data_IF_133005855120
#
_entry.id   IF_133005855120
#
_cell.length_a   1.000
_cell.length_b   1.000
_cell.length_c   1.000
_cell.angle_alpha   90.00
_cell.angle_beta   90.00
_cell.angle_gamma   90.00
#
_symmetry.space_group_name_H-M   'P 1'
#
loop_
_entity.id
_entity.type
_entity.pdbx_description
1 polymer ?
#
# COMPACT_ATOMS: atom_id res chain seq x y z
N UNK A 1 1.30 18.68 -3.63
CA UNK A 1 2.81 18.50 -2.89
C UNK A 1 3.34 18.65 -1.61
N UNK A 2 1.97 20.44 -1.35
CA UNK A 2 2.39 20.88 0.09
C UNK A 2 2.05 19.84 1.22
N UNK A 3 1.73 19.06 1.37
CA UNK A 3 0.94 18.33 2.43
C UNK A 3 2.08 17.26 2.93
N UNK A 4 2.91 16.95 1.75
CA UNK A 4 4.00 15.97 1.65
C UNK A 4 5.29 16.03 2.49
N UNK A 5 5.85 15.38 3.37
CA UNK A 5 7.07 15.50 4.04
C UNK A 5 7.98 16.10 3.07
N UNK A 6 9.03 17.18 3.42
CA UNK A 6 10.12 17.22 2.95
C UNK A 6 11.07 15.92 2.51
N UNK A 7 11.19 15.20 2.86
CA UNK A 7 11.52 13.80 2.61
C UNK A 7 11.55 12.86 1.21
N UNK A 8 9.46 13.24 1.36
CA UNK A 8 8.75 12.22 0.31
C UNK A 8 9.13 13.24 -0.73
N UNK A 9 9.38 14.44 -0.50
CA UNK A 9 9.46 15.43 -1.92
C UNK A 9 10.56 15.45 -2.69
N UNK A 10 11.64 15.49 -1.73
CA UNK A 10 12.90 15.04 -2.06
C UNK A 10 13.58 13.77 -2.89
N UNK A 11 12.54 12.41 -1.77
CA UNK A 11 12.69 11.21 -2.91
C UNK A 11 12.37 10.98 -4.13
N UNK A 12 11.16 11.79 -4.15
CA UNK A 12 10.32 11.58 -5.63
C UNK A 12 11.08 12.56 -6.67
N UNK A 13 11.58 13.58 -6.03
CA UNK A 13 12.64 13.97 -7.20
C UNK A 13 14.26 13.41 -7.18
N UNK A 14 14.47 12.50 -6.41
CA UNK A 14 15.79 11.70 -6.90
C UNK A 14 15.60 10.92 -7.28
N UNK A 15 14.60 9.90 -7.63
CA UNK A 15 13.86 8.56 -8.25
C UNK A 15 14.06 9.24 -9.34
N UNK A 16 13.38 10.43 -9.96
CA UNK A 16 13.34 11.59 -11.03
C UNK A 16 14.67 11.55 -11.95
N UNK A 17 15.70 12.34 -10.98
CA UNK A 17 16.96 12.52 -11.62
C UNK A 17 18.09 11.28 -11.91
N UNK A 18 17.87 10.21 -11.31
CA UNK A 18 18.72 9.12 -11.15
C UNK A 18 17.73 8.02 -12.19
N UNK A 19 17.18 8.96 -13.21
CA UNK A 19 16.66 8.42 -14.50
C UNK A 19 15.51 7.34 -14.08
N UNK A 20 14.47 7.28 -13.22
CA UNK A 20 13.41 6.41 -13.01
C UNK A 20 12.46 6.51 -13.94
N UNK A 21 11.81 5.86 -14.41
CA UNK A 21 10.86 6.08 -15.56
C UNK A 21 9.67 5.52 -15.11
N UNK A 22 8.31 5.78 -15.38
CA UNK A 22 7.08 5.02 -14.96
C UNK A 22 6.48 5.24 -16.14
N UNK A 23 6.18 3.76 -16.21
CA UNK A 23 4.86 3.82 -17.58
C UNK A 23 3.79 2.47 -17.02
N UNK A 24 3.04 2.93 -17.86
CA UNK A 24 1.36 1.98 -17.85
C UNK A 24 1.56 0.13 -17.90
N UNK A 25 1.30 -0.66 -17.22
CA UNK A 25 1.69 -1.63 -17.38
C UNK A 25 0.03 -2.20 -18.24
N UNK A 26 0.66 -3.29 -18.89
CA UNK A 26 -0.67 -4.38 -19.73
C UNK A 26 -0.96 -5.33 -18.58
N UNK A 27 -2.07 -5.46 -18.46
CA UNK A 27 -2.77 -6.97 -17.63
C UNK A 27 -2.17 -7.98 -18.12
N UNK A 28 -1.67 -8.40 -19.78
CA UNK A 28 -1.25 -9.62 -20.03
C UNK A 28 0.05 -9.52 -19.86
N UNK A 29 0.72 -8.69 -20.10
CA UNK A 29 2.40 -8.52 -20.25
C UNK A 29 3.06 -8.37 -18.79
N UNK A 30 2.26 -7.63 -17.97
CA UNK A 30 2.89 -6.83 -17.17
C UNK A 30 2.30 -7.37 -15.25
N UNK A 31 1.37 -8.22 -15.18
CA UNK A 31 0.58 -8.71 -14.07
C UNK A 31 1.85 -9.63 -13.51
N UNK A 32 2.50 -10.84 -14.23
CA UNK A 32 3.84 -11.09 -13.90
C UNK A 32 4.50 -10.16 -13.61
N UNK A 33 5.12 -9.32 -13.79
CA UNK A 33 6.02 -8.04 -13.42
C UNK A 33 5.73 -7.46 -11.70
N UNK A 34 4.03 -7.01 -12.27
CA UNK A 34 4.01 -6.78 -10.44
C UNK A 34 3.92 -7.90 -9.12
N UNK A 35 3.77 -9.38 -9.62
CA UNK A 35 4.03 -10.20 -8.50
C UNK A 35 5.56 -10.46 -8.48
N UNK A 36 6.29 -10.56 -9.35
CA UNK A 36 7.95 -10.44 -9.15
C UNK A 36 7.98 -9.24 -8.42
N UNK A 37 7.68 -8.02 -8.39
CA UNK A 37 7.98 -7.27 -7.39
C UNK A 37 7.51 -7.19 -5.65
N UNK A 38 6.16 -7.93 -5.75
CA UNK A 38 5.66 -8.62 -4.67
C UNK A 38 6.52 -9.65 -4.07
N UNK A 39 7.01 -10.33 -4.65
CA UNK A 39 7.87 -11.29 -4.23
C UNK A 39 8.99 -11.17 -3.36
N UNK A 40 9.83 -10.08 -4.27
CA UNK A 40 11.11 -9.15 -3.80
C UNK A 40 11.03 -8.60 -2.66
N UNK A 41 10.12 -7.72 -2.40
CA UNK A 41 9.42 -7.34 -1.09
C UNK A 41 9.36 -8.37 -0.50
N UNK A 42 8.63 -9.30 -0.39
CA UNK A 42 8.19 -10.27 0.74
C UNK A 42 9.34 -10.90 1.47
N UNK A 43 10.37 -11.12 0.79
CA UNK A 43 11.60 -11.64 0.55
C UNK A 43 12.39 -10.88 2.33
N UNK A 44 11.88 -9.53 2.48
CA UNK A 44 11.97 -8.47 3.01
C UNK A 44 11.07 -8.25 4.39
N UNK A 45 10.27 -8.58 4.02
CA UNK A 45 9.00 -8.19 4.91
C UNK A 45 7.86 -9.18 5.05
N UNK A 46 8.05 -10.34 4.84
CA UNK A 46 6.68 -11.27 4.88
C UNK A 46 5.62 -10.44 5.23
N UNK A 47 4.41 -10.71 4.33
CA UNK A 47 2.73 -10.27 4.38
C UNK A 47 1.97 -11.00 3.09
N UNK A 48 1.44 -11.27 2.85
CA UNK A 48 0.34 -11.97 2.09
C UNK A 48 0.12 -11.06 0.79
N UNK A 49 0.33 -11.83 -0.07
CA UNK A 49 0.07 -11.22 -1.69
C UNK A 49 -0.67 -12.63 -2.53
N UNK A 50 -1.10 -11.60 -3.60
CA UNK A 50 -1.88 -12.95 -4.26
C UNK A 50 -1.28 -13.32 -5.47
N UNK A 51 -1.64 -14.26 -6.71
CA UNK A 51 -0.73 -14.81 -7.72
C UNK A 51 -0.86 -13.40 -9.18
N UNK A 52 -0.08 -13.68 -9.73
CA UNK A 52 -0.11 -12.73 -10.96
C UNK A 52 -1.82 -12.67 -11.36
N UNK A 53 -1.82 -14.53 -11.59
CA UNK A 53 -3.21 -14.42 -12.30
C UNK A 53 -4.74 -13.92 -11.63
N UNK A 54 -4.51 -13.94 -10.22
CA UNK A 54 -5.55 -12.73 -9.55
C UNK A 54 -5.25 -11.02 -10.31
N UNK A 55 -4.14 -10.82 -10.26
CA UNK A 55 -4.04 -9.30 -10.22
C UNK A 55 -4.40 -8.93 -11.91
N UNK A 56 -4.47 -10.09 -12.61
CA UNK A 56 -5.01 -10.38 -13.81
C UNK A 56 -6.08 -9.83 -14.92
N UNK A 57 -6.90 -10.72 -13.80
CA UNK A 57 -8.26 -10.68 -13.20
C UNK A 57 -8.91 -9.22 -12.72
N UNK A 58 -8.11 -8.87 -11.86
CA UNK A 58 -8.64 -7.43 -11.06
C UNK A 58 -8.58 -6.59 -11.89
N UNK A 59 -7.34 -6.72 -12.57
CA UNK A 59 -7.43 -5.11 -14.07
C UNK A 59 -8.17 -5.38 -15.28
N UNK A 60 -8.38 -6.12 -15.35
CA UNK A 60 -9.76 -7.01 -16.40
C UNK A 60 -11.13 -6.32 -15.86
N UNK A 61 -11.40 -6.86 -14.71
CA UNK A 61 -12.75 -6.74 -14.23
C UNK A 61 -12.81 -5.12 -13.57
N UNK A 62 -12.09 -4.26 -13.29
CA UNK A 62 -11.93 -2.94 -13.45
C UNK A 62 -11.54 -2.16 -13.99
N UNK A 63 -10.94 -2.53 -15.24
CA UNK A 63 -10.82 -1.90 -16.26
C UNK A 63 -10.31 -0.16 -16.13
N UNK A 64 -10.76 0.39 -17.17
CA UNK A 64 -10.23 1.73 -16.43
C UNK A 64 -10.14 2.27 -15.41
N UNK A 65 -10.78 1.73 -14.28
CA UNK A 65 -10.90 1.97 -12.88
C UNK A 65 -9.56 1.50 -12.32
N UNK A 66 -8.88 0.84 -13.05
CA UNK A 66 -7.60 -0.10 -12.47
C UNK A 66 -6.44 0.74 -12.93
N UNK A 67 -5.09 0.93 -12.43
CA UNK A 67 -3.92 0.69 -13.20
C UNK A 67 -2.66 0.50 -12.46
N UNK A 68 -2.15 -0.40 -13.46
CA UNK A 68 -0.32 -1.35 -13.31
C UNK A 68 0.02 0.16 -13.59
N UNK A 69 1.22 0.73 -12.83
CA UNK A 69 2.32 1.22 -12.96
C UNK A 69 3.53 0.08 -12.75
N UNK A 70 4.42 0.59 -13.90
CA UNK A 70 6.08 0.18 -13.74
C UNK A 70 7.11 1.16 -13.56
N UNK A 71 7.60 0.78 -12.60
CA UNK A 71 8.85 1.52 -12.49
C UNK A 71 10.36 1.12 -13.33
N UNK A 72 11.05 1.83 -14.59
CA UNK A 72 11.84 1.15 -14.89
C UNK A 72 13.27 1.90 -14.58
N UNK A 73 14.34 1.36 -14.79
CA UNK A 73 15.57 1.87 -14.59
C UNK A 73 16.78 1.48 -15.60
N UNK A 74 17.07 2.15 -16.98
CA UNK A 74 17.27 1.79 -17.65
C UNK A 74 16.83 1.12 -18.46
N UNK A 75 15.52 0.63 -18.85
CA UNK A 75 14.63 -0.13 -19.40
C UNK A 75 13.97 -1.32 -18.49
N UNK A 76 15.07 -1.87 -17.44
CA UNK A 76 14.75 -2.40 -16.26
C UNK A 76 13.57 -2.16 -15.01
N UNK A 77 12.70 -3.08 -14.82
CA UNK A 77 11.72 -2.93 -13.52
C UNK A 77 12.50 -2.85 -12.39
N UNK A 78 12.11 -1.87 -11.90
CA UNK A 78 12.53 -1.97 -10.59
C UNK A 78 11.42 -1.84 -9.26
N UNK A 79 9.96 -1.35 -9.84
CA UNK A 79 9.19 -1.54 -8.84
C UNK A 79 8.01 -1.61 -9.65
N UNK A 80 6.51 -1.56 -9.14
CA UNK A 80 5.84 -1.92 -9.86
C UNK A 80 4.40 -1.66 -8.47
N UNK A 81 3.35 -0.99 -8.88
CA UNK A 81 1.83 -1.19 -8.43
C UNK A 81 0.77 -1.04 -9.00
N UNK A 82 0.17 -1.78 -8.56
CA UNK A 82 -1.23 -1.91 -8.53
C UNK A 82 -2.68 -0.49 -7.92
N UNK A 83 -3.43 0.78 -8.40
CA UNK A 83 -3.65 1.28 -7.85
C UNK A 83 -5.46 1.43 -8.88
N UNK A 84 -6.27 1.77 -7.65
CA UNK A 84 -7.33 2.01 -7.95
C UNK A 84 -8.21 3.44 -8.21
N UNK A 85 -8.98 3.57 -9.01
CA UNK A 85 -9.68 4.78 -8.80
C UNK A 85 -11.42 4.92 -9.38
N UNK A 86 -11.91 4.47 -8.23
CA UNK A 86 -13.86 4.39 -8.93
C UNK A 86 -14.22 5.46 -7.91
N UNK A 87 -15.21 6.72 -8.57
CA UNK A 87 -15.79 7.94 -8.25
C UNK A 87 -15.11 8.79 -7.52
N UNK A 88 -15.47 9.18 -6.32
CA UNK A 88 -14.29 10.04 -5.47
C UNK A 88 -13.30 9.47 -5.11
N UNK A 89 -12.85 8.41 -5.20
CA UNK A 89 -11.92 7.24 -4.33
C UNK A 89 -10.34 6.93 -5.02
N UNK A 90 -9.47 7.02 -4.79
CA UNK A 90 -8.30 6.42 -5.29
C UNK A 90 -7.60 5.53 -4.51
N UNK A 91 -6.84 4.39 -4.66
CA UNK A 91 -6.67 3.54 -3.79
C UNK A 91 -5.56 2.73 -4.07
N UNK A 92 -4.34 2.78 -3.36
CA UNK A 92 -2.93 2.05 -3.16
C UNK A 92 -3.59 0.71 -3.15
N UNK A 93 -3.43 -0.38 -3.63
CA UNK A 93 -4.07 -1.78 -3.51
C UNK A 93 -2.54 -2.73 -2.90
N UNK A 94 -1.93 -2.62 -4.04
CA UNK A 94 -0.34 -3.36 -3.90
C UNK A 94 0.74 -2.92 -4.51
N UNK A 95 1.89 -3.13 -4.32
CA UNK A 95 3.02 -2.59 -4.51
C UNK A 95 4.16 -3.60 -3.76
N UNK A 96 4.96 -3.56 -5.01
CA UNK A 96 6.51 -3.99 -4.39
C UNK A 96 7.71 -3.42 -5.36
N UNK A 97 8.89 -3.96 -4.96
CA UNK A 97 9.94 -3.14 -5.28
C UNK A 97 11.02 -4.41 -5.00
N UNK A 98 12.24 -4.27 -5.96
CA UNK A 98 13.63 -4.86 -6.13
C UNK A 98 14.46 -3.57 -4.91
N UNK A 99 15.60 -4.68 -4.44
CA UNK A 99 16.39 -4.01 -3.98
C UNK A 99 16.76 -2.83 -4.52
N UNK A 100 16.83 -2.41 -5.72
CA UNK A 100 17.36 -1.38 -6.58
C UNK A 100 16.68 -0.56 -6.94
N UNK A 101 15.46 -0.89 -6.93
CA UNK A 101 13.78 0.37 -6.68
C UNK A 101 14.12 0.79 -5.26
N UNK A 102 14.30 0.44 -3.67
CA UNK A 102 14.29 1.11 -3.18
C UNK A 102 15.59 2.29 -3.18
N UNK A 103 16.85 1.37 -3.75
CA UNK A 103 17.69 2.30 -3.58
C UNK A 103 17.12 3.93 -4.13
N UNK A 104 16.67 3.74 -5.56
CA UNK A 104 16.39 4.55 -6.24
C UNK A 104 15.24 5.43 -6.45
N UNK A 105 14.59 4.74 -4.74
CA UNK A 105 13.15 5.32 -4.60
C UNK A 105 11.90 5.70 -5.47
N UNK A 106 12.08 4.55 -6.41
CA UNK A 106 11.09 3.84 -7.56
C UNK A 106 9.48 3.76 -6.59
N UNK A 107 8.87 3.59 -5.48
CA UNK A 107 8.00 3.63 -4.31
C UNK A 107 7.48 4.86 -4.63
N UNK A 108 8.25 5.81 -4.43
CA UNK A 108 8.22 7.36 -3.85
C UNK A 108 7.43 8.15 -5.37
N UNK A 109 8.22 7.46 -6.31
CA UNK A 109 7.59 8.07 -8.00
C UNK A 109 6.32 6.89 -8.38
N UNK A 110 6.27 6.17 -7.99
CA UNK A 110 5.16 5.34 -8.32
C UNK A 110 4.02 5.88 -7.37
N UNK A 111 3.73 5.97 -6.49
CA UNK A 111 3.21 6.68 -5.66
C UNK A 111 2.65 7.96 -5.97
N UNK A 112 3.86 8.97 -6.26
CA UNK A 112 3.33 10.27 -6.97
C UNK A 112 2.40 10.21 -8.07
N UNK A 113 2.99 9.30 -9.36
CA UNK A 113 2.33 9.42 -10.77
C UNK A 113 0.54 8.32 -9.84
N UNK A 114 0.57 7.70 -9.00
CA UNK A 114 -0.61 6.97 -9.18
C UNK A 114 -1.66 8.22 -8.13
N UNK A 115 -0.91 8.76 -7.41
CA UNK A 115 -1.92 10.60 -6.77
C UNK A 115 -2.74 11.40 -8.07
N UNK A 116 -1.63 11.35 -9.08
CA UNK A 116 -1.63 12.09 -9.94
C UNK A 116 -2.58 11.56 -10.68
N UNK A 117 -2.78 10.60 -11.54
CA UNK A 117 -3.86 9.75 -12.53
C UNK A 117 -4.83 9.55 -11.08
N UNK A 118 -5.11 9.08 -10.72
CA UNK A 118 -6.63 9.59 -9.52
C UNK A 118 -7.35 10.85 -9.53
N UNK A 119 -6.29 11.67 -9.07
CA UNK A 119 -6.77 12.99 -9.25
C UNK A 119 -7.17 13.39 -10.50
N UNK A 120 -6.33 13.10 -11.47
CA UNK A 120 -6.94 13.48 -13.04
C UNK A 120 -8.69 12.71 -13.14
N UNK A 121 -8.92 11.90 -12.45
CA UNK A 121 -10.09 10.95 -12.48
C UNK A 121 -11.15 11.65 -11.67
N UNK A 122 -11.03 12.42 -10.94
CA UNK A 122 -11.80 12.82 -10.04
C UNK A 122 -11.95 12.35 -8.72
N UNK A 123 -10.92 11.54 -8.51
CA UNK A 123 -10.42 11.10 -7.05
C UNK A 123 -10.39 12.59 -6.14
N UNK A 124 -10.91 12.61 -4.73
CA UNK A 124 -10.99 13.68 -3.80
C UNK A 124 -9.71 12.64 -2.25
N UNK A 125 -9.94 11.52 -2.27
CA UNK A 125 -9.52 10.61 -1.18
C UNK A 125 -8.45 10.16 -2.18
N UNK A 126 -7.55 9.49 -1.33
CA UNK A 126 -6.41 8.68 -1.42
C UNK A 126 -6.28 8.11 -0.62
N UNK A 127 -6.77 6.53 -0.47
CA UNK A 127 -6.37 5.06 0.59
C UNK A 127 -5.21 4.73 0.19
N UNK A 128 -3.97 4.86 1.42
CA UNK A 128 -3.14 4.02 1.12
C UNK A 128 -3.12 2.62 2.22
N UNK A 129 -4.34 2.09 2.61
CA UNK A 129 -4.73 0.85 2.99
C UNK A 129 -3.98 0.99 4.11
N UNK A 130 -4.45 -0.64 5.13
CA UNK A 130 -4.46 -0.42 6.09
C UNK A 130 -2.94 -0.21 6.92
N UNK A 131 -2.62 -0.22 7.91
CA UNK A 131 -1.16 -0.13 8.74
C UNK A 131 -1.69 -0.89 10.00
N UNK A 132 -0.48 -1.63 10.82
CA UNK A 132 -0.23 -1.81 12.16
C UNK A 132 -1.86 -1.70 12.69
N UNK A 133 -2.31 -2.37 13.85
CA UNK A 133 -3.00 -2.07 14.85
C UNK A 133 -2.66 -1.09 15.97
N UNK A 134 -1.26 -1.01 16.57
CA UNK A 134 -0.88 -0.71 17.49
C UNK A 134 -0.42 0.45 17.01
N UNK A 135 -0.09 1.09 15.68
CA UNK A 135 0.52 2.33 15.43
C UNK A 135 -0.82 2.79 15.03
N UNK A 136 -2.04 2.45 14.62
CA UNK A 136 -3.54 2.53 14.42
C UNK A 136 -3.97 3.40 15.93
N UNK A 137 -3.95 2.13 17.04
CA UNK A 137 -4.58 2.80 17.62
C UNK A 137 -3.49 3.91 18.47
N UNK A 138 -2.72 3.51 18.52
CA UNK A 138 -1.19 5.17 18.67
C UNK A 138 -1.41 6.53 18.46
N UNK A 139 -1.97 6.37 16.91
CA UNK A 139 -2.17 7.70 15.86
C UNK A 139 -3.19 8.22 16.41
N UNK A 140 -4.44 6.95 16.69
CA UNK A 140 -6.09 7.84 17.23
C UNK A 140 -6.04 8.59 18.22
N UNK A 141 -4.75 8.06 19.30
CA UNK A 141 -5.33 7.95 20.91
C UNK A 141 -4.48 9.32 21.08
N UNK A 142 -3.34 10.02 20.45
CA UNK A 142 -2.56 11.13 20.18
C UNK A 142 -3.27 11.92 19.50
N UNK A 143 -3.96 11.64 18.72
CA UNK A 143 -4.96 12.75 18.21
C UNK A 143 -5.98 14.01 18.54
N UNK A 144 -6.47 12.52 19.40
CA UNK A 144 -7.84 13.10 20.46
C UNK A 144 -7.35 12.85 21.69
N UNK A 145 -6.00 12.82 22.20
CA UNK A 145 -5.55 13.26 23.67
C UNK A 145 -6.79 12.19 24.32
N UNK A 146 -6.57 10.90 23.98
CA UNK A 146 -8.16 10.22 24.59
C UNK A 146 -6.81 8.47 25.37
N UNK A 147 -5.91 8.75 25.80
CA UNK A 147 -4.80 8.16 26.81
C UNK A 147 -3.79 8.57 27.45
N UNK A 148 -3.85 8.32 29.10
CA UNK A 148 -2.99 8.65 29.29
C UNK A 148 -1.31 8.59 29.03
N UNK A 149 -0.72 9.23 29.04
CA UNK A 149 0.91 8.99 28.91
C UNK A 149 2.10 7.88 28.61
N UNK A 150 2.00 7.44 29.35
CA UNK A 150 2.40 5.97 30.10
C UNK A 150 1.78 4.65 29.05
N UNK A 151 0.68 5.09 28.71
CA UNK A 151 0.10 4.01 27.71
C UNK A 151 -0.03 4.15 26.29
N UNK A 152 0.06 5.62 26.04
CA UNK A 152 0.46 5.83 24.79
C UNK A 152 1.79 5.44 24.37
N UNK A 153 3.16 6.21 25.42
CA UNK A 153 4.24 5.39 25.03
C UNK A 153 4.25 3.83 24.96
N UNK A 154 3.55 2.72 25.99
CA UNK A 154 3.28 1.40 25.45
C UNK A 154 2.98 0.87 23.82
N UNK A 155 2.05 1.98 23.68
CA UNK A 155 1.44 1.74 22.06
C UNK A 155 2.79 1.90 21.35
N UNK A 156 3.17 2.77 21.63
CA UNK A 156 4.34 3.50 20.47
C UNK A 156 5.15 2.27 20.41
N UNK A 157 5.45 1.48 21.49
CA UNK A 157 6.67 1.16 21.59
C UNK A 157 6.69 -0.32 21.08
N UNK A 158 5.00 -0.86 21.35
CA UNK A 158 4.58 -2.08 20.55
C UNK A 158 4.45 -1.71 19.15
N UNK A 159 4.33 -0.73 18.23
CA UNK A 159 3.74 0.07 17.13
C UNK A 159 5.56 -0.32 16.53
N UNK A 160 6.46 0.52 17.09
CA UNK A 160 7.50 0.48 16.93
C UNK A 160 8.29 -0.91 16.66
N UNK A 161 7.81 -2.17 17.17
CA UNK A 161 8.57 -3.11 17.35
C UNK A 161 7.37 -4.10 15.58
N UNK A 162 6.52 -3.61 15.40
CA UNK A 162 6.04 -4.09 14.22
C UNK A 162 6.75 -4.30 13.20
N UNK A 163 6.96 -5.29 12.32
CA UNK A 163 7.81 -5.19 10.90
C UNK A 163 7.06 -3.94 9.82
N UNK A 164 5.34 -3.84 10.40
CA UNK A 164 5.25 -3.03 9.15
C UNK A 164 5.23 -1.40 9.71
N UNK A 165 6.29 -1.19 10.41
CA UNK A 165 6.78 0.26 11.10
C UNK A 165 7.25 1.03 9.98
N UNK A 166 8.02 0.06 9.35
CA UNK A 166 8.33 0.92 8.07
C UNK A 166 7.52 1.48 6.85
N UNK A 167 6.23 0.50 7.04
CA UNK A 167 5.28 0.95 5.93
C UNK A 167 4.58 2.16 6.50
N UNK A 168 3.74 2.16 7.82
CA UNK A 168 3.28 3.34 8.15
C UNK A 168 4.16 4.71 7.78
N UNK A 169 5.75 5.03 8.43
CA UNK A 169 6.38 5.75 8.04
C UNK A 169 6.22 6.68 6.52
N UNK A 170 6.33 5.15 5.60
CA UNK A 170 6.20 5.73 3.80
C UNK A 170 5.02 6.39 4.24
N UNK A 171 3.44 5.75 4.28
CA UNK A 171 2.16 6.69 4.38
C UNK A 171 2.25 7.42 4.93
N UNK A 172 2.21 7.68 6.19
CA UNK A 172 2.20 9.18 7.24
C UNK A 172 3.19 10.07 5.90
N UNK A 173 4.53 9.97 5.41
CA UNK A 173 5.06 11.22 4.76
C UNK A 173 4.14 11.72 3.55
N UNK A 174 2.81 10.91 3.23
CA UNK A 174 2.23 11.60 2.05
C UNK A 174 1.27 12.63 2.92
N UNK A 175 1.15 12.94 4.02
CA UNK A 175 0.24 13.90 4.52
C UNK A 175 -1.28 13.83 5.27
N UNK A 176 -1.02 12.35 5.17
CA UNK A 176 -2.96 11.57 5.73
C UNK A 176 -2.69 11.80 6.86
N UNK A 177 -3.85 11.18 7.27
CA UNK A 177 -4.19 10.77 8.65
C UNK A 177 -5.07 9.19 8.89
N UNK A 178 -4.45 8.81 9.89
CA UNK A 178 -5.76 7.42 10.10
C UNK A 178 -6.79 7.82 10.46
N UNK A 179 -7.57 6.69 9.77
CA UNK A 179 -9.01 6.49 9.97
C UNK A 179 -9.36 5.01 10.32
N UNK A 180 -10.07 4.57 10.88
CA UNK A 180 -10.52 3.31 11.90
C UNK A 180 -11.81 3.23 11.24
N UNK A 181 -11.91 2.07 10.25
CA UNK A 181 -13.27 1.28 9.99
C UNK A 181 -13.81 1.08 10.50
N UNK A 182 -14.87 0.70 10.54
CA UNK A 182 -16.01 -0.82 10.91
C UNK A 182 -15.34 -1.89 11.11
N UNK A 183 -14.65 -2.64 11.74
CA UNK A 183 -14.26 -4.13 11.68
C UNK A 183 -14.80 -4.95 10.50
N UNK A 184 -14.56 -6.15 9.92
CA UNK A 184 -14.97 -6.71 9.13
C UNK A 184 -15.65 -7.84 10.42
N UNK A 185 -17.25 -7.74 9.55
CA UNK A 185 -18.43 -9.07 10.13
C UNK A 185 -18.60 -9.94 8.85
N UNK A 186 -18.62 -11.14 9.85
CA UNK A 186 -18.97 -12.48 8.59
C UNK A 186 -20.47 -12.56 9.21
N UNK A 187 -20.93 -12.70 8.25
CA UNK A 187 -22.76 -13.17 8.18
C UNK A 187 -22.56 -14.31 8.54
N UNK A 188 -22.63 -15.32 9.11
CA UNK A 188 -22.65 -16.89 9.23
C UNK A 188 -24.10 -17.38 8.72
N UNK A 189 -23.95 -18.44 7.82
CA UNK A 189 -25.53 -19.04 6.77
C UNK A 189 -25.40 -20.29 7.70
N UNK A 190 -24.19 -20.81 7.93
CA UNK A 190 -24.11 -22.37 8.08
C UNK A 190 -22.67 -22.44 9.31
N UNK A 191 -22.93 -22.43 9.97
CA UNK A 191 -22.41 -22.53 11.21
C UNK A 191 -21.50 -23.59 11.70
N UNK A 192 -21.76 -24.62 10.73
CA UNK A 192 -20.36 -26.13 10.59
C UNK A 192 -19.63 -25.83 9.96
N UNK A 193 -19.58 -25.29 8.80
CA UNK A 193 -19.22 -24.92 7.55
C UNK A 193 -18.02 -23.47 8.00
N UNK A 194 -18.28 -22.83 8.42
CA UNK A 194 -17.87 -21.91 9.19
C UNK A 194 -16.86 -21.96 10.59
N UNK A 195 -17.32 -23.11 11.03
CA UNK A 195 -16.19 -23.46 12.55
C UNK A 195 -15.36 -23.95 11.61
N UNK A 196 -15.45 -24.51 10.36
CA UNK A 196 -14.52 -25.39 10.03
C UNK A 196 -13.40 -24.91 9.14
N UNK A 197 -14.19 -23.77 8.29
CA UNK A 197 -13.33 -22.80 7.33
C UNK A 197 -12.58 -22.23 8.89
N UNK A 198 -12.98 -21.45 10.00
CA UNK A 198 -11.92 -20.61 10.87
C UNK A 198 -11.18 -21.53 11.20
N UNK A 199 -11.46 -23.00 11.46
CA UNK A 199 -10.20 -23.44 12.15
C UNK A 199 -9.47 -24.14 10.93
N UNK A 200 -9.64 -24.29 9.93
CA UNK A 200 -8.84 -24.03 8.86
C UNK A 200 -7.46 -23.20 8.50
N UNK A 201 -8.20 -21.87 9.13
CA UNK A 201 -7.11 -20.51 8.87
C UNK A 201 -6.07 -20.72 10.31
N UNK A 202 -6.41 -21.15 11.71
CA UNK A 202 -5.69 -21.03 12.34
C UNK A 202 -6.33 -19.67 13.06
N UNK A 203 -7.46 -19.43 13.34
CA UNK A 203 -8.39 -18.19 13.77
C UNK A 203 -9.51 -18.45 14.34
N UNK A 204 -9.45 -20.09 14.90
CA UNK A 204 -10.30 -20.77 15.97
C UNK A 204 -9.82 -20.84 17.52
#
# INVERSE_FOLDING_TARGET
MAAFSKGHRADIRRAERDGVVIRVGAPEADADVLHQMLVATNQRKSFGFHSAGYYRRLLHAFGDAARLQIAELDGQPIGASLVLAWGRHGTYLAAGSTALGLEHRAAHLLQWHAIRWAKERGALTWDLWGIADARGRHELAAANNSLPADELAALEKTAQRDPLDGVYRFKKGWGGHVVRTLPAFDRVFIAPAYWYWQWRRGEA
#
